data_IF_421432148592
#
_entry.id   IF_421432148592
#
_cell.length_a   1.000
_cell.length_b   1.000
_cell.length_c   1.000
_cell.angle_alpha   90.00
_cell.angle_beta   90.00
_cell.angle_gamma   90.00
#
_symmetry.space_group_name_H-M   'P 1'
#
loop_
_entity.id
_entity.type
_entity.pdbx_description
1 polymer ?
#
# COMPACT_ATOMS: atom_id res chain seq x y z
N UNK A 1 61.89 37.63 -22.83
CA UNK A 1 61.58 37.11 -21.99
C UNK A 1 60.02 37.75 -21.79
N UNK A 2 59.04 36.72 -22.89
CA UNK A 2 57.92 36.80 -22.45
C UNK A 2 57.26 36.60 -21.28
N UNK A 3 56.09 37.41 -20.74
CA UNK A 3 54.97 37.60 -20.04
C UNK A 3 53.89 36.47 -20.62
N UNK A 4 53.86 34.89 -19.77
CA UNK A 4 52.87 34.40 -19.83
C UNK A 4 51.12 34.91 -19.84
N UNK A 5 50.35 35.65 -20.22
CA UNK A 5 48.98 36.12 -19.85
C UNK A 5 48.14 34.48 -19.81
N UNK A 6 47.76 34.41 -18.62
CA UNK A 6 46.61 33.36 -18.64
C UNK A 6 45.67 33.88 -19.10
N UNK A 7 44.99 32.97 -20.00
CA UNK A 7 44.14 32.85 -21.09
C UNK A 7 42.65 32.93 -20.36
N UNK A 8 42.05 34.04 -20.22
CA UNK A 8 40.49 34.52 -19.61
C UNK A 8 39.40 33.55 -19.85
N UNK A 9 39.52 32.54 -21.12
CA UNK A 9 38.93 31.96 -21.18
C UNK A 9 38.54 30.31 -20.52
N UNK A 10 39.90 30.02 -19.89
CA UNK A 10 39.88 28.76 -18.83
C UNK A 10 39.11 28.99 -17.41
N UNK A 11 38.73 30.14 -17.36
CA UNK A 11 38.10 30.41 -16.10
C UNK A 11 36.75 30.41 -16.06
N UNK A 12 36.04 31.00 -17.06
CA UNK A 12 34.74 31.10 -17.75
C UNK A 12 34.28 29.53 -17.68
N UNK A 13 35.37 28.35 -18.59
CA UNK A 13 34.55 27.71 -19.05
C UNK A 13 34.28 26.30 -17.42
N UNK A 14 35.26 26.82 -16.72
CA UNK A 14 35.42 26.05 -15.09
C UNK A 14 33.95 26.86 -14.29
N UNK A 15 34.24 27.70 -14.31
CA UNK A 15 32.74 28.63 -13.66
C UNK A 15 31.20 28.32 -14.49
N UNK A 16 31.07 27.56 -15.75
CA UNK A 16 29.93 27.40 -16.54
C UNK A 16 29.38 26.01 -15.97
N UNK A 17 30.57 24.90 -15.67
CA UNK A 17 30.44 23.54 -15.74
C UNK A 17 30.28 23.17 -13.89
N UNK A 18 30.71 24.24 -13.00
CA UNK A 18 30.27 24.24 -12.11
C UNK A 18 29.70 25.18 -11.30
N UNK A 19 28.23 25.90 -12.34
CA UNK A 19 26.83 26.80 -12.13
C UNK A 19 25.71 25.60 -12.62
N UNK A 20 25.87 24.32 -13.85
CA UNK A 20 25.28 23.44 -14.34
C UNK A 20 25.33 22.38 -12.95
N UNK A 21 26.44 22.12 -12.29
CA UNK A 21 26.19 21.10 -11.01
C UNK A 21 25.94 21.55 -10.03
N UNK A 22 24.87 22.80 -9.43
CA UNK A 22 24.51 23.56 -8.44
C UNK A 22 22.82 23.51 -8.85
N UNK A 23 22.06 23.27 -10.24
CA UNK A 23 20.91 23.13 -10.06
C UNK A 23 20.51 21.44 -10.35
N UNK A 24 21.13 20.44 -10.11
CA UNK A 24 20.71 19.48 -9.78
C UNK A 24 19.85 19.48 -8.62
N UNK A 25 18.79 20.40 -8.00
CA UNK A 25 18.14 20.13 -7.38
C UNK A 25 17.21 19.18 -7.69
N UNK A 26 17.75 18.10 -6.83
CA UNK A 26 16.81 16.62 -6.93
C UNK A 26 15.56 17.04 -6.64
N UNK A 27 14.89 17.03 -8.11
CA UNK A 27 13.53 17.67 -8.40
C UNK A 27 12.43 16.15 -7.42
N UNK A 28 13.04 15.97 -5.94
CA UNK A 28 11.66 15.16 -5.43
C UNK A 28 10.37 15.09 -6.35
N UNK A 29 10.41 14.19 -6.86
CA UNK A 29 8.86 13.46 -7.79
C UNK A 29 8.03 13.71 -6.68
N UNK A 30 6.73 14.62 -6.77
CA UNK A 30 5.58 14.65 -5.94
C UNK A 30 5.35 13.05 -5.66
N UNK A 31 5.04 12.63 -4.89
CA UNK A 31 4.71 11.16 -4.22
C UNK A 31 3.55 10.62 -5.21
N UNK A 32 2.67 11.82 -5.00
CA UNK A 32 1.03 11.81 -5.94
C UNK A 32 1.14 12.85 -6.83
N UNK A 33 0.30 12.64 -8.40
CA UNK A 33 -0.40 14.03 -9.26
C UNK A 33 -0.93 14.69 -8.29
N UNK A 34 -0.48 15.70 -9.41
CA UNK A 34 -0.94 17.03 -9.02
C UNK A 34 -2.58 16.81 -8.85
N UNK A 35 -2.92 17.73 -7.42
CA UNK A 35 -4.44 17.88 -7.26
C UNK A 35 -5.03 16.71 -6.44
N UNK A 36 -3.84 15.57 -6.51
CA UNK A 36 -4.89 14.35 -5.06
C UNK A 36 -4.80 14.67 -3.77
N UNK A 37 -6.13 14.12 -3.44
CA UNK A 37 -6.60 14.60 -2.45
C UNK A 37 -7.35 13.42 -1.92
N UNK A 38 -7.63 12.34 -2.61
CA UNK A 38 -8.39 11.24 -1.89
C UNK A 38 -7.36 9.64 -2.64
N UNK A 39 -7.33 8.96 -1.53
CA UNK A 39 -6.04 7.93 -1.97
C UNK A 39 -6.58 6.67 -0.80
N UNK A 40 -7.05 5.79 -2.06
CA UNK A 40 -7.95 4.50 -1.63
C UNK A 40 -7.11 3.22 -1.92
N UNK A 41 -7.19 2.75 -0.59
CA UNK A 41 -6.65 1.19 -0.34
C UNK A 41 -7.72 0.10 -0.56
N UNK A 42 -7.48 -0.30 -1.50
CA UNK A 42 -8.40 -2.08 -1.93
C UNK A 42 -7.91 -3.18 -1.56
N UNK A 43 -8.16 -4.03 -1.01
CA UNK A 43 -7.77 -5.56 -0.71
C UNK A 43 -8.60 -6.33 0.53
N UNK A 44 -8.32 -7.11 1.02
CA UNK A 44 -8.55 -8.24 1.43
C UNK A 44 -9.25 -7.84 3.07
N UNK A 45 -8.49 -8.81 4.44
CA UNK A 45 -8.23 -8.51 5.54
C UNK A 45 -7.18 -8.00 6.27
N UNK A 46 -5.77 -8.41 4.98
CA UNK A 46 -4.70 -7.62 4.88
C UNK A 46 -4.82 -6.07 4.74
N UNK A 47 -5.84 -5.52 4.40
CA UNK A 47 -5.88 -4.07 4.24
C UNK A 47 -7.05 -3.42 5.22
N UNK A 48 -7.76 -4.06 5.70
CA UNK A 48 -8.73 -4.19 6.86
C UNK A 48 -8.34 -4.13 7.73
N UNK A 49 -7.37 -4.48 7.76
CA UNK A 49 -6.36 -4.84 9.39
C UNK A 49 -5.94 -3.37 8.93
N UNK A 50 -5.04 -2.83 8.29
CA UNK A 50 -4.77 -1.75 7.71
C UNK A 50 -3.34 -0.85 8.16
N UNK A 51 -2.44 -1.22 9.40
CA UNK A 51 -1.65 -1.07 10.11
C UNK A 51 -0.69 -0.30 9.14
N UNK A 52 -0.12 -1.34 7.78
CA UNK A 52 0.52 -0.34 6.69
C UNK A 52 -0.18 1.01 6.04
N UNK A 53 -1.39 0.74 5.79
CA UNK A 53 -2.12 2.32 5.65
C UNK A 53 -2.07 3.37 6.60
N UNK A 54 -2.25 3.49 7.75
CA UNK A 54 -1.78 3.61 8.87
C UNK A 54 -0.08 4.33 8.76
N UNK A 55 0.70 3.56 8.69
CA UNK A 55 1.73 4.17 8.84
C UNK A 55 2.39 4.68 7.76
N UNK A 56 1.88 4.47 6.51
CA UNK A 56 1.80 5.16 5.23
C UNK A 56 1.18 6.76 5.07
N UNK A 57 -0.35 6.90 5.89
CA UNK A 57 -0.35 7.75 6.09
C UNK A 57 0.37 8.82 7.06
N UNK A 58 0.51 8.26 7.68
CA UNK A 58 1.52 8.91 9.34
C UNK A 58 2.73 9.61 9.21
N UNK A 59 3.08 8.89 7.90
CA UNK A 59 4.55 9.15 6.78
C UNK A 59 4.46 10.39 6.02
N UNK A 60 3.64 10.54 5.56
CA UNK A 60 2.62 11.65 4.87
C UNK A 60 2.31 12.58 5.23
N UNK A 61 2.37 12.81 6.51
CA UNK A 61 1.53 13.96 7.45
C UNK A 61 3.03 14.54 7.94
N UNK A 62 3.72 13.85 8.70
CA UNK A 62 4.89 14.07 8.84
C UNK A 62 6.06 15.02 8.02
N UNK A 63 5.94 14.40 7.03
CA UNK A 63 6.80 14.45 5.79
C UNK A 63 6.51 15.61 4.84
N UNK A 64 5.07 15.56 4.74
CA UNK A 64 4.61 16.61 3.96
C UNK A 64 3.12 17.53 4.25
N UNK A 65 3.97 18.32 5.46
CA UNK A 65 2.71 18.76 6.23
C UNK A 65 1.87 19.74 5.88
N UNK A 66 1.98 20.79 4.65
CA UNK A 66 1.50 21.71 3.92
C UNK A 66 0.32 20.92 2.50
N UNK A 67 0.45 19.15 2.34
CA UNK A 67 -0.55 18.68 2.12
C UNK A 67 -1.33 17.93 2.59
N UNK A 68 -2.85 18.27 2.32
CA UNK A 68 -3.77 17.39 2.47
C UNK A 68 -4.53 15.76 1.64
N UNK A 69 -4.10 15.14 2.23
CA UNK A 69 -4.70 13.67 1.48
C UNK A 69 -5.67 13.15 2.96
N UNK A 70 -6.35 12.20 2.13
CA UNK A 70 -7.70 11.73 2.42
C UNK A 70 -7.11 10.52 2.24
N UNK A 71 -6.28 9.40 3.35
CA UNK A 71 -6.20 7.70 3.43
C UNK A 71 -7.62 6.88 3.19
N UNK A 72 -8.03 6.29 2.35
CA UNK A 72 -9.40 5.90 2.36
C UNK A 72 -8.93 4.19 2.53
N UNK A 73 -9.58 3.56 3.45
CA UNK A 73 -9.14 1.80 3.52
C UNK A 73 -10.50 1.43 3.73
N UNK A 74 -10.65 0.51 2.84
CA UNK A 74 -11.91 -0.26 2.10
C UNK A 74 -11.82 -1.71 1.69
N UNK A 75 -10.76 -2.09 2.74
CA UNK A 75 -10.25 -3.81 2.43
C UNK A 75 -11.87 -4.68 3.15
N UNK A 76 -11.74 -5.31 2.30
CA UNK A 76 -13.02 -6.44 2.95
C UNK A 76 -12.31 -7.85 3.22
N UNK A 77 -12.78 -8.39 4.63
CA UNK A 77 -12.17 -9.39 4.97
C UNK A 77 -12.11 -11.04 3.96
N UNK A 78 -11.66 -11.62 3.88
CA UNK A 78 -11.71 -13.23 2.65
C UNK A 78 -11.76 -12.58 1.08
N UNK A 79 -11.94 -11.31 0.58
CA UNK A 79 -12.28 -10.85 -0.50
C UNK A 79 -11.51 -11.60 -1.04
N UNK A 80 -12.05 -11.27 -2.71
CA UNK A 80 -11.25 -12.01 -3.72
C UNK A 80 -11.62 -11.01 -5.15
N UNK A 81 -10.54 -10.80 -5.40
CA UNK A 81 -10.33 -10.16 -7.17
C UNK A 81 -10.81 -11.15 -8.26
N UNK A 82 -10.66 -11.95 -7.94
CA UNK A 82 -11.04 -13.04 -9.10
C UNK A 82 -12.40 -13.87 -8.92
N UNK A 83 -13.13 -13.22 -8.07
CA UNK A 83 -14.25 -13.91 -7.77
C UNK A 83 -14.67 -15.13 -7.27
N UNK A 84 -13.22 -15.92 -6.72
CA UNK A 84 -13.47 -17.47 -6.52
C UNK A 84 -14.20 -17.80 -5.12
N UNK A 85 -14.89 -18.83 -4.87
CA UNK A 85 -14.20 -19.16 -3.38
C UNK A 85 -14.64 -20.67 -3.25
N UNK A 86 -13.56 -21.04 -2.66
CA UNK A 86 -14.04 -22.78 -2.15
C UNK A 86 -14.81 -23.14 -1.66
N UNK A 87 -15.21 -24.33 -1.94
CA UNK A 87 -16.58 -25.21 -1.18
C UNK A 87 -16.12 -25.38 0.35
N UNK A 88 -17.13 -24.81 1.09
CA UNK A 88 -16.93 -24.90 2.55
C UNK A 88 -16.41 -24.01 3.00
N UNK A 89 -16.15 -22.55 2.31
CA UNK A 89 -15.77 -21.26 2.83
C UNK A 89 -16.10 -21.04 4.20
N UNK A 90 -15.55 -20.67 5.80
CA UNK A 90 -16.07 -20.19 6.55
C UNK A 90 -17.10 -21.34 7.41
N UNK A 91 -16.64 -22.41 7.32
CA UNK A 91 -17.24 -23.77 7.62
C UNK A 91 -18.91 -23.49 7.10
N UNK A 92 -18.73 -23.41 5.72
CA UNK A 92 -20.22 -23.05 5.08
C UNK A 92 -20.49 -21.91 5.40
N UNK A 93 -20.78 -20.86 6.17
CA UNK A 93 -21.33 -19.97 6.54
C UNK A 93 -21.58 -19.23 5.40
N UNK A 94 -20.28 -19.01 4.71
CA UNK A 94 -20.83 -17.60 3.25
C UNK A 94 -19.64 -18.19 2.69
N UNK A 95 -19.67 -17.88 1.60
CA UNK A 95 -18.55 -17.88 0.50
C UNK A 95 -17.60 -16.61 0.67
N UNK A 96 -16.49 -16.57 -0.24
CA UNK A 96 -15.68 -15.56 -0.13
C UNK A 96 -16.21 -14.57 -0.75
N UNK A 97 -16.22 -13.28 -0.20
CA UNK A 97 -17.14 -11.96 -1.05
C UNK A 97 -16.06 -11.79 -2.49
N UNK A 98 -16.71 -11.43 -3.09
CA UNK A 98 -16.39 -10.74 -4.69
C UNK A 98 -16.33 -9.46 -4.75
N UNK A 99 -15.04 -8.49 -5.06
CA UNK A 99 -14.85 -7.16 -5.07
C UNK A 99 -16.00 -7.24 -6.35
N UNK A 100 -16.13 -7.80 -7.40
CA UNK A 100 -17.28 -7.10 -8.72
C UNK A 100 -18.54 -6.70 -7.93
N UNK A 101 -19.38 -7.59 -6.74
CA UNK A 101 -20.51 -6.87 -5.94
C UNK A 101 -20.39 -5.76 -5.66
N UNK A 102 -19.10 -5.22 -5.28
CA UNK A 102 -19.66 -3.92 -4.42
C UNK A 102 -18.63 -3.01 -4.72
N UNK A 103 -17.59 -2.98 -6.13
CA UNK A 103 -16.56 -1.88 -6.47
C UNK A 103 -17.34 -0.64 -7.11
N UNK A 104 -18.46 -0.89 -7.59
CA UNK A 104 -19.33 0.75 -8.38
C UNK A 104 -19.52 1.15 -7.11
N UNK A 105 -20.16 0.77 -6.03
CA UNK A 105 -20.52 1.64 -4.82
C UNK A 105 -19.01 2.15 -4.08
N UNK A 106 -18.51 1.57 -3.88
CA UNK A 106 -16.97 2.03 -3.42
C UNK A 106 -16.84 3.24 -4.13
N UNK A 107 -16.49 3.30 -5.82
CA UNK A 107 -16.28 4.14 -6.30
C UNK A 107 -16.83 5.53 -6.39
N UNK A 108 -18.29 4.78 -6.47
CA UNK A 108 -19.45 6.22 -6.45
C UNK A 108 -19.18 6.95 -5.42
N UNK A 109 -19.03 6.68 -4.21
CA UNK A 109 -18.60 7.31 -3.40
C UNK A 109 -17.30 7.38 -2.52
N UNK A 110 -16.95 7.16 -2.66
CA UNK A 110 -14.90 7.38 -2.60
C UNK A 110 -14.21 8.62 -3.15
N UNK A 111 -14.58 8.33 -4.80
CA UNK A 111 -14.15 9.19 -5.51
C UNK A 111 -12.75 9.46 -6.10
N UNK A 112 -11.66 8.17 -5.54
CA UNK A 112 -10.29 8.19 -5.62
C UNK A 112 -9.69 9.21 -6.76
N UNK A 113 -8.57 9.65 -6.42
CA UNK A 113 -7.70 10.10 -7.16
C UNK A 113 -6.67 8.91 -7.16
N UNK A 114 -6.22 8.04 -6.21
CA UNK A 114 -4.98 7.56 -6.36
C UNK A 114 -5.63 5.87 -5.92
N UNK A 115 -5.38 5.04 -6.47
CA UNK A 115 -5.79 3.97 -6.26
C UNK A 115 -4.88 2.80 -5.67
N UNK A 116 -4.31 2.11 -4.35
CA UNK A 116 -3.73 1.10 -4.45
C UNK A 116 -4.50 -0.47 -4.22
N UNK A 117 -4.39 -1.11 -4.63
CA UNK A 117 -4.91 -2.58 -5.01
C UNK A 117 -3.95 -3.74 -4.78
N UNK A 118 -4.49 -4.20 -3.68
CA UNK A 118 -3.60 -5.31 -3.13
C UNK A 118 -4.50 -7.18 -2.99
N UNK A 119 -4.52 -7.80 -3.88
CA UNK A 119 -5.14 -8.67 -3.83
C UNK A 119 -4.13 -10.09 -4.34
N UNK A 120 -4.77 -11.33 -4.26
CA UNK A 120 -3.68 -12.65 -4.33
C UNK A 120 -3.79 -13.33 -3.23
N UNK A 121 -3.90 -12.74 -2.00
CA UNK A 121 -4.00 -14.03 -0.92
C UNK A 121 -4.80 -15.16 -0.93
N UNK A 122 -6.05 -14.36 -0.88
CA UNK A 122 -7.38 -15.35 -0.90
C UNK A 122 -7.30 -15.82 -2.29
N UNK A 123 -7.18 -15.61 -3.64
CA UNK A 123 -7.71 -15.95 -4.85
C UNK A 123 -7.29 -17.16 -5.14
N UNK A 124 -5.92 -17.57 -4.69
CA UNK A 124 -5.28 -19.04 -5.08
C UNK A 124 -6.16 -20.10 -4.49
N UNK A 125 -7.08 -19.27 -2.66
CA UNK A 125 -7.84 -20.47 -2.22
C UNK A 125 -6.50 -21.46 -1.56
N UNK A 126 -5.38 -20.80 -1.29
CA UNK A 126 -3.85 -21.86 -0.42
C UNK A 126 -4.12 -23.56 -1.01
N UNK A 127 -4.01 -23.24 -2.19
CA UNK A 127 -3.85 -24.21 -3.00
C UNK A 127 -2.50 -24.61 -3.93
N UNK A 128 -2.40 -25.15 -4.23
CA UNK A 128 -0.83 -25.10 -5.23
C UNK A 128 -0.90 -24.61 -6.55
N UNK A 129 -0.62 -23.82 -7.04
CA UNK A 129 -0.21 -22.75 -8.66
C UNK A 129 -1.42 -23.92 -9.71
N UNK A 130 -2.67 -23.18 -10.19
CA UNK A 130 -3.49 -24.08 -11.12
C UNK A 130 -3.94 -22.96 -11.82
N UNK A 131 -4.35 -22.84 -13.23
CA UNK A 131 -4.47 -22.09 -13.87
C UNK A 131 -6.04 -21.71 -13.57
N UNK A 132 -6.67 -22.40 -13.40
CA UNK A 132 -8.16 -22.47 -13.10
C UNK A 132 -8.48 -21.56 -11.99
N UNK A 133 -7.46 -21.63 -10.97
CA UNK A 133 -7.40 -20.52 -10.22
C UNK A 133 -6.82 -18.88 -10.72
N UNK A 134 -5.58 -19.50 -10.77
CA UNK A 134 -4.25 -18.26 -11.55
C UNK A 134 -5.30 -17.53 -12.86
N UNK A 135 -5.83 -17.73 -13.81
CA UNK A 135 -6.66 -17.19 -15.01
C UNK A 135 -7.89 -16.12 -14.09
N UNK A 136 -8.51 -16.83 -13.57
CA UNK A 136 -9.43 -15.86 -13.20
C UNK A 136 -8.80 -14.60 -12.01
N UNK A 137 -7.90 -14.57 -11.06
CA UNK A 137 -7.08 -13.71 -10.61
C UNK A 137 -6.70 -12.77 -11.88
N UNK A 138 -5.71 -13.26 -12.41
CA UNK A 138 -4.95 -12.14 -13.85
C UNK A 138 -6.26 -11.49 -14.51
N UNK A 139 -7.74 -12.09 -14.58
CA UNK A 139 -8.59 -11.28 -15.50
C UNK A 139 -9.66 -10.38 -14.59
N UNK A 140 -9.65 -10.57 -13.53
CA UNK A 140 -10.14 -10.06 -12.02
C UNK A 140 -8.85 -8.75 -12.12
N UNK A 141 -7.49 -8.98 -12.04
CA UNK A 141 -6.93 -7.44 -12.10
C UNK A 141 -6.68 -6.67 -13.12
N UNK A 142 -7.20 -7.32 -14.46
CA UNK A 142 -7.61 -6.79 -15.58
C UNK A 142 -8.89 -5.81 -15.32
N UNK A 143 -9.50 -6.58 -15.20
CA UNK A 143 -10.98 -6.18 -14.82
C UNK A 143 -11.07 -4.55 -13.62
N UNK A 144 -10.41 -4.66 -12.85
CA UNK A 144 -10.49 -4.22 -11.85
C UNK A 144 -9.27 -2.48 -12.49
N UNK A 145 -8.54 -2.93 -13.22
CA UNK A 145 -7.94 -1.67 -13.88
C UNK A 145 -8.63 -0.71 -14.89
N UNK A 146 -9.54 -1.49 -15.43
CA UNK A 146 -10.57 -1.45 -16.66
C UNK A 146 -11.36 -0.58 -16.03
N UNK A 147 -11.75 -0.86 -14.16
CA UNK A 147 -13.52 0.06 -13.83
C UNK A 147 -12.49 1.24 -13.20
N UNK A 148 -11.00 1.27 -13.14
CA UNK A 148 -10.50 2.60 -12.39
C UNK A 148 -10.52 3.07 -13.88
N UNK A 149 -9.78 2.87 -14.53
CA UNK A 149 -9.85 3.80 -15.59
C UNK A 149 -10.79 4.36 -16.65
N UNK A 150 -12.17 4.22 -16.40
CA UNK A 150 -13.15 4.58 -16.22
C UNK A 150 -13.74 5.92 -16.14
N UNK A 151 -13.38 5.32 -14.39
CA UNK A 151 -13.73 6.87 -13.70
C UNK A 151 -12.44 7.98 -13.49
N UNK A 152 -11.87 7.76 -14.54
CA UNK A 152 -10.46 8.78 -14.45
C UNK A 152 -9.71 8.81 -13.32
N UNK A 153 -9.36 7.67 -12.61
CA UNK A 153 -8.47 7.74 -11.23
C UNK A 153 -6.97 8.05 -11.99
N UNK A 154 -6.90 8.86 -11.76
CA UNK A 154 -5.18 9.57 -11.53
C UNK A 154 -3.67 8.64 -12.02
N UNK A 155 -4.32 7.77 -10.50
CA UNK A 155 -3.02 6.51 -10.53
C UNK A 155 -3.27 5.50 -10.13
N UNK A 156 -3.04 4.44 -10.44
CA UNK A 156 -3.36 2.86 -10.13
C UNK A 156 -2.08 2.23 -9.97
N UNK A 157 -1.68 2.04 -8.53
CA UNK A 157 -0.29 0.70 -8.38
C UNK A 157 -1.47 -0.28 -7.35
N UNK A 158 -0.86 -1.28 -8.34
CA UNK A 158 -1.11 -2.27 -7.85
C UNK A 158 -0.07 -2.87 -6.30
N UNK A 159 -0.20 -3.55 -5.75
CA UNK A 159 0.83 -4.55 -4.80
C UNK A 159 1.07 -5.39 -4.73
N UNK A 160 1.95 -6.42 -5.11
CA UNK A 160 2.03 -8.17 -5.08
C UNK A 160 1.37 -8.15 -3.71
N UNK A 161 0.89 -9.71 -4.22
CA UNK A 161 0.13 -9.99 -2.78
C UNK A 161 0.98 -10.33 -1.44
N UNK A 162 0.90 -10.02 -0.14
CA UNK A 162 2.09 -9.81 0.86
C UNK A 162 2.58 -11.50 1.11
N UNK A 163 3.69 -12.13 1.70
CA UNK A 163 4.19 -13.40 1.55
C UNK A 163 2.72 -14.12 2.69
N UNK A 164 2.76 -15.35 2.45
CA UNK A 164 2.03 -16.62 3.38
C UNK A 164 3.32 -17.61 3.94
N UNK A 165 3.05 -16.95 5.42
CA UNK A 165 4.14 -17.37 6.58
C UNK A 165 3.75 -18.95 7.12
N UNK A 166 3.51 -20.10 5.92
CA UNK A 166 2.97 -21.74 6.54
C UNK A 166 3.61 -21.81 7.58
N UNK A 167 2.70 -22.65 8.38
CA UNK A 167 3.22 -23.34 9.56
C UNK A 167 4.12 -23.88 9.79
N UNK A 168 4.11 -24.65 8.97
CA UNK A 168 4.92 -26.16 8.42
C UNK A 168 6.17 -25.64 7.75
N UNK A 169 5.35 -25.52 6.35
CA UNK A 169 6.47 -25.14 4.93
C UNK A 169 6.90 -23.61 5.24
N UNK A 170 6.59 -22.96 6.05
CA UNK A 170 7.69 -21.34 6.14
C UNK A 170 6.90 -20.83 4.52
N UNK A 171 8.27 -20.43 3.90
CA UNK A 171 7.86 -19.70 2.22
C UNK A 171 7.75 -20.72 0.89
N UNK A 172 7.84 -22.13 1.36
CA UNK A 172 7.59 -23.10 0.77
C UNK A 172 6.80 -24.29 0.35
N UNK A 173 5.71 -23.08 1.14
CA UNK A 173 4.18 -23.85 1.35
C UNK A 173 3.42 -22.80 0.49
N UNK A 174 2.41 -22.47 0.36
CA UNK A 174 1.30 -21.46 -0.62
C UNK A 174 2.09 -19.94 -0.87
N UNK A 175 2.97 -19.85 -0.35
CA UNK A 175 3.69 -18.51 -1.16
C UNK A 175 4.23 -18.86 -2.15
N UNK A 176 4.67 -20.26 -2.57
CA UNK A 176 5.01 -20.65 -3.89
C UNK A 176 3.67 -20.62 -5.09
N UNK A 177 2.47 -20.36 -4.69
CA UNK A 177 1.99 -19.97 -5.70
C UNK A 177 1.66 -18.42 -5.47
N UNK A 178 2.20 -17.74 -4.42
CA UNK A 178 1.64 -16.26 -4.20
C UNK A 178 3.33 -15.65 -5.35
N UNK A 179 4.46 -16.56 -4.91
CA UNK A 179 5.40 -15.86 -5.70
C UNK A 179 5.27 -15.80 -7.41
N UNK A 180 3.97 -16.86 -7.96
CA UNK A 180 4.01 -16.81 -9.67
C UNK A 180 2.43 -15.50 -9.71
N UNK A 181 1.63 -15.23 -8.60
CA UNK A 181 0.70 -13.73 -8.97
C UNK A 181 2.02 -12.98 -8.87
N UNK A 182 2.67 -12.81 -8.27
CA UNK A 182 3.63 -11.99 -7.87
C UNK A 182 4.68 -11.63 -9.13
N UNK A 183 5.29 -12.73 -9.73
CA UNK A 183 5.73 -12.33 -10.75
C UNK A 183 5.22 -11.88 -12.04
N UNK A 184 3.49 -12.43 -12.53
CA UNK A 184 2.87 -12.26 -13.03
C UNK A 184 2.50 -10.74 -13.17
N UNK A 185 2.09 -10.16 -11.49
CA UNK A 185 1.81 -8.47 -11.58
C UNK A 185 3.14 -7.89 -11.85
N UNK A 186 4.08 -8.25 -11.26
CA UNK A 186 5.37 -7.50 -11.74
C UNK A 186 5.72 -7.37 -13.29
N UNK A 187 5.43 -8.58 -14.45
CA UNK A 187 5.90 -8.61 -15.58
C UNK A 187 4.64 -8.02 -16.54
N UNK A 188 3.79 -6.91 -15.50
CA UNK A 188 3.13 -6.32 -16.15
C UNK A 188 3.24 -4.82 -16.04
N UNK A 189 4.41 -4.24 -15.64
CA UNK A 189 5.20 -2.90 -16.21
C UNK A 189 5.67 -2.88 -16.98
N UNK A 190 6.35 -3.92 -17.38
CA UNK A 190 6.75 -3.87 -19.12
C UNK A 190 5.83 -4.17 -20.07
N UNK A 191 4.25 -5.09 -19.95
CA UNK A 191 3.83 -5.67 -20.82
C UNK A 191 2.45 -4.61 -21.04
N UNK A 192 2.06 -4.17 -19.77
CA UNK A 192 0.69 -3.56 -19.65
C UNK A 192 0.65 -2.06 -19.25
N UNK A 193 2.32 -1.34 -18.89
CA UNK A 193 2.90 -0.33 -18.46
C UNK A 193 1.88 0.20 -17.21
N UNK A 194 1.87 -1.25 -15.98
CA UNK A 194 1.18 -0.73 -15.24
C UNK A 194 1.90 -0.09 -14.30
N UNK A 195 1.40 0.89 -12.82
CA UNK A 195 2.48 0.53 -11.68
C UNK A 195 1.82 -0.01 -10.69
N UNK A 196 2.63 -1.26 -10.50
CA UNK A 196 2.90 -2.14 -9.51
C UNK A 196 4.26 -2.07 -8.47
N UNK A 197 3.93 -2.33 -6.77
CA UNK A 197 4.37 -2.19 -5.84
C UNK A 197 4.95 -3.33 -5.51
N UNK A 198 6.22 -3.64 -5.68
CA UNK A 198 6.39 -5.06 -4.70
C UNK A 198 6.59 -5.29 -3.58
N UNK A 199 5.78 -5.37 -2.84
CA UNK A 199 5.65 -6.22 -1.01
C UNK A 199 6.64 -7.21 -1.19
N UNK A 200 5.71 -8.47 -2.26
CA UNK A 200 5.85 -9.76 -1.96
C UNK A 200 7.28 -10.30 -1.50
N UNK A 201 8.41 -10.14 -2.13
CA UNK A 201 9.44 -10.62 -2.40
C UNK A 201 10.70 -9.83 -1.84
N UNK A 202 10.35 -8.71 -1.04
CA UNK A 202 11.39 -8.21 0.06
C UNK A 202 10.61 -8.50 1.49
N UNK A 203 9.10 -9.00 1.57
CA UNK A 203 9.03 -9.49 2.84
C UNK A 203 9.45 -10.95 2.70
N UNK A 204 9.32 -11.69 2.15
CA UNK A 204 9.77 -13.06 1.84
C UNK A 204 11.23 -13.10 2.19
N UNK A 205 12.21 -12.38 1.35
CA UNK A 205 13.43 -12.17 1.48
C UNK A 205 13.90 -11.57 3.21
N UNK A 206 12.83 -10.99 3.94
CA UNK A 206 13.07 -10.48 5.29
C UNK A 206 13.05 -11.82 6.16
N UNK A 207 11.74 -12.81 5.60
CA UNK A 207 11.50 -13.59 6.49
C UNK A 207 12.58 -15.11 6.39
N UNK A 208 12.94 -15.25 4.88
CA UNK A 208 14.11 -16.22 5.32
C UNK A 208 15.21 -16.01 5.83
N UNK A 209 15.71 -14.19 5.43
CA UNK A 209 16.71 -14.24 6.44
C UNK A 209 16.86 -14.22 7.84
N UNK A 210 15.79 -13.55 8.27
CA UNK A 210 15.21 -14.18 9.90
C UNK A 210 15.47 -15.15 10.55
N UNK A 211 14.99 -16.17 9.64
CA UNK A 211 15.13 -17.79 9.46
C UNK A 211 16.18 -18.17 9.67
N UNK A 212 17.26 -17.58 9.16
CA UNK A 212 18.70 -18.47 9.21
C UNK A 212 19.38 -18.04 10.48
N UNK A 213 18.30 -16.91 11.72
CA UNK A 213 18.99 -17.09 13.16
C UNK A 213 17.96 -17.74 13.87
N UNK A 214 17.05 -17.56 13.52
CA UNK A 214 15.93 -17.92 14.51
C UNK A 214 14.92 -18.59 13.53
N UNK A 215 14.69 -19.85 13.23
CA UNK A 215 14.20 -20.81 12.54
C UNK A 215 12.61 -20.57 13.41
N UNK A 216 12.01 -20.16 14.26
CA UNK A 216 10.95 -20.21 14.87
C UNK A 216 10.31 -18.90 14.65
N UNK A 217 10.94 -18.01 13.89
CA UNK A 217 10.37 -16.46 13.44
C UNK A 217 9.20 -16.91 12.47
N UNK A 218 7.76 -15.48 13.31
CA UNK A 218 7.15 -15.68 11.98
C UNK A 218 6.64 -14.29 11.97
N UNK A 219 6.37 -13.52 10.60
CA UNK A 219 5.75 -12.70 10.35
C UNK A 219 4.07 -12.87 10.66
N UNK A 220 3.42 -13.68 10.50
CA UNK A 220 1.93 -14.20 10.54
C UNK A 220 1.73 -15.24 11.99
N UNK A 221 1.46 -15.33 12.88
CA UNK A 221 1.64 -16.40 13.43
C UNK A 221 0.47 -16.92 12.78
N UNK A 222 -0.72 -16.52 12.48
CA UNK A 222 -1.85 -17.49 12.12
C UNK A 222 -1.33 -17.97 10.37
N UNK A 223 -0.21 -17.66 10.03
CA UNK A 223 0.64 -18.02 8.42
C UNK A 223 0.12 -16.60 7.33
N UNK A 224 -1.01 -16.05 7.60
CA UNK A 224 -1.62 -14.87 6.66
C UNK A 224 -1.70 -13.46 7.40
N UNK A 225 -2.24 -13.07 8.23
CA UNK A 225 -2.16 -11.41 8.70
C UNK A 225 -0.70 -11.04 9.07
N UNK A 226 -0.15 -10.39 8.85
CA UNK A 226 1.46 -9.79 9.62
C UNK A 226 1.07 -9.49 10.80
N UNK A 227 2.14 -9.16 11.34
CA UNK A 227 2.15 -8.37 13.19
C UNK A 227 2.73 -6.80 12.00
N UNK A 228 3.37 -6.22 13.42
CA UNK A 228 3.55 -4.96 13.06
C UNK A 228 4.89 -5.09 11.97
N UNK A 229 5.63 -5.83 12.37
CA UNK A 229 6.56 -5.73 11.65
C UNK A 229 6.54 -6.29 10.21
N UNK A 230 5.51 -7.21 9.58
CA UNK A 230 5.05 -7.29 8.92
C UNK A 230 4.46 -6.08 8.07
N UNK A 231 3.41 -5.73 8.93
CA UNK A 231 3.16 -4.41 7.90
C UNK A 231 3.85 -3.25 7.79
N UNK A 232 5.10 -3.39 8.47
CA UNK A 232 5.75 -2.23 8.88
C UNK A 232 6.65 -2.28 6.72
N UNK A 233 7.19 -4.17 6.65
CA UNK A 233 7.69 -4.25 5.41
C UNK A 233 6.74 -3.52 4.29
N UNK A 234 5.42 -3.85 4.47
CA UNK A 234 4.27 -3.81 3.58
C UNK A 234 4.66 -1.82 3.20
N UNK A 235 4.36 -1.15 4.33
CA UNK A 235 4.57 -0.05 4.17
C UNK A 235 6.05 0.31 3.84
N UNK A 236 6.94 -0.23 4.12
CA UNK A 236 8.48 0.72 3.80
C UNK A 236 8.58 0.43 1.65
N UNK A 237 8.19 -0.55 1.80
CA UNK A 237 7.98 -1.03 0.53
C UNK A 237 7.22 -0.31 -0.48
N UNK A 238 6.12 0.14 -0.05
CA UNK A 238 5.40 1.22 -0.71
C UNK A 238 6.05 2.49 -0.84
N UNK A 239 5.92 2.82 0.43
CA UNK A 239 6.80 3.92 0.54
C UNK A 239 8.44 4.50 -0.47
N UNK A 240 9.28 3.41 -0.46
CA UNK A 240 10.57 3.41 -1.65
C UNK A 240 9.79 3.36 -2.67
N UNK A 241 8.25 2.23 -3.46
CA UNK A 241 7.86 2.59 -4.78
C UNK A 241 7.29 4.10 -4.99
N UNK A 242 7.15 5.04 -4.12
CA UNK A 242 6.83 5.97 -4.06
C UNK A 242 8.00 7.07 -4.44
N UNK A 243 9.36 6.84 -4.18
CA UNK A 243 10.34 7.53 -4.27
C UNK A 243 11.61 7.83 -2.90
N UNK A 244 10.08 7.57 -1.72
CA UNK A 244 10.64 7.86 -1.11
C UNK A 244 11.56 7.47 0.30
N UNK A 245 12.68 8.14 0.97
CA UNK A 245 14.03 7.23 1.49
C UNK A 245 13.66 6.52 2.77
N UNK A 246 13.41 5.52 2.84
CA UNK A 246 12.75 4.73 3.86
C UNK A 246 13.44 3.24 4.30
N UNK A 247 14.88 2.74 3.12
CA UNK A 247 14.81 1.54 2.94
C UNK A 247 15.51 1.63 4.08
N UNK A 248 16.07 2.04 4.99
CA UNK A 248 17.17 1.37 6.39
C UNK A 248 15.86 1.82 7.48
N UNK A 249 14.98 1.96 7.78
CA UNK A 249 14.54 2.56 9.10
C UNK A 249 13.73 1.26 9.32
N UNK A 250 14.22 0.68 10.62
CA UNK A 250 13.91 -0.27 11.44
C UNK A 250 11.86 -0.15 11.53
N UNK A 251 11.30 0.69 11.92
CA UNK A 251 9.99 1.32 11.32
C UNK A 251 9.55 2.24 11.30
N UNK A 252 8.40 2.33 11.31
CA UNK A 252 7.75 3.71 11.37
C UNK A 252 8.04 4.73 12.26
N UNK A 253 8.29 4.03 13.44
CA UNK A 253 8.68 5.63 14.10
C UNK A 253 10.07 5.93 14.19
N UNK A 254 10.73 5.33 13.79
CA UNK A 254 12.00 6.04 13.12
C UNK A 254 11.57 6.87 11.91
N UNK A 255 11.04 6.98 11.02
CA UNK A 255 11.03 7.78 9.84
C UNK A 255 10.11 9.24 10.42
N UNK A 256 8.93 8.93 11.82
CA UNK A 256 8.59 10.24 11.92
C UNK A 256 9.20 10.83 13.08
N UNK A 257 10.61 10.66 12.99
CA UNK A 257 11.40 11.37 13.99
C UNK A 257 11.97 12.76 13.19
N UNK A 258 11.50 12.38 11.68
CA UNK A 258 11.43 14.47 11.07
C UNK A 258 10.23 15.47 11.69
N UNK A 259 9.40 15.00 12.78
CA UNK A 259 8.96 15.91 13.64
C UNK A 259 8.69 15.44 15.14
N UNK A 260 8.58 16.47 16.08
CA UNK A 260 8.81 16.28 17.42
C UNK A 260 7.61 15.74 17.99
N UNK A 261 6.99 15.85 16.99
CA UNK A 261 4.97 15.11 17.12
C UNK A 261 4.77 14.00 16.97
N UNK A 262 5.62 12.95 16.05
CA UNK A 262 5.60 11.75 15.67
C UNK A 262 4.68 10.82 15.93
N UNK A 263 4.91 10.44 17.49
CA UNK A 263 4.30 9.34 17.89
C UNK A 263 3.24 9.92 17.60
N UNK A 264 2.82 11.19 18.62
CA UNK A 264 1.24 11.86 18.70
C UNK A 264 0.30 11.99 17.20
N UNK A 265 1.28 12.21 16.16
CA UNK A 265 0.96 11.87 14.95
C UNK A 265 0.60 10.46 14.89
N UNK A 266 1.42 9.21 15.11
CA UNK A 266 1.10 8.14 15.24
C UNK A 266 -0.17 7.99 15.42
N UNK A 267 -0.85 8.32 16.93
CA UNK A 267 -1.68 7.24 17.33
C UNK A 267 -2.98 8.37 16.78
N UNK A 268 -3.02 9.44 16.48
CA UNK A 268 -3.50 10.32 16.54
C UNK A 268 -4.68 9.80 14.80
N UNK A 269 -3.65 9.52 14.23
CA UNK A 269 -3.70 8.71 12.40
C UNK A 269 -3.90 7.32 12.75
N UNK A 270 -3.75 6.21 13.70
CA UNK A 270 -4.50 5.52 14.43
C UNK A 270 -5.73 5.44 14.65
N UNK A 271 -6.07 6.48 15.47
CA UNK A 271 -7.49 6.20 16.23
C UNK A 271 -8.32 6.95 14.67
N UNK A 272 -7.90 7.54 13.74
CA UNK A 272 -8.67 8.05 12.73
C UNK A 272 -9.25 6.99 11.44
N UNK A 273 -8.16 5.88 11.17
CA UNK A 273 -7.87 5.17 10.31
C UNK A 273 -8.56 3.76 11.01
N UNK A 274 -9.02 3.70 12.62
CA UNK A 274 -9.56 2.56 12.96
C UNK A 274 -11.42 3.26 12.71
N UNK A 275 -12.00 4.24 13.21
CA UNK A 275 -12.87 4.94 12.73
C UNK A 275 -13.44 4.58 11.27
N UNK A 276 -12.70 5.13 10.53
CA UNK A 276 -13.02 5.44 9.13
C UNK A 276 -13.06 3.98 8.44
N UNK A 277 -12.51 2.99 8.86
CA UNK A 277 -12.63 1.96 7.41
C UNK A 277 -13.89 1.38 7.85
N UNK A 278 -14.38 1.09 9.24
CA UNK A 278 -15.66 0.48 9.46
C UNK A 278 -16.75 0.83 8.52
N UNK A 279 -16.60 2.36 9.12
CA UNK A 279 -17.73 3.53 8.78
C UNK A 279 -18.01 3.43 7.29
N UNK A 280 -16.62 3.56 5.92
CA UNK A 280 -16.56 3.23 4.84
C UNK A 280 -17.40 2.17 4.58
N UNK A 281 -16.34 0.90 5.22
CA UNK A 281 -17.15 -0.02 4.64
C UNK A 281 -18.84 -0.11 4.86
N UNK A 282 -19.21 0.29 5.85
CA UNK A 282 -20.84 0.16 6.25
C UNK A 282 -21.03 1.28 4.53
N UNK A 283 -20.95 1.98 4.67
CA UNK A 283 -21.67 3.09 3.70
C UNK A 283 -21.65 2.93 2.18
N UNK A 284 -19.92 2.16 2.06
CA UNK A 284 -20.07 1.94 0.64
C UNK A 284 -21.10 -0.03 0.22
N UNK A 285 -21.07 -0.47 1.45
CA UNK A 285 -21.97 -1.77 1.47
C UNK A 285 -21.40 -2.78 1.43
N UNK A 286 -21.40 -4.13 1.24
CA UNK A 286 -21.40 -5.83 1.06
C UNK A 286 -21.92 -6.60 1.53
N UNK A 287 -21.63 -7.97 1.01
CA UNK A 287 -22.78 -8.93 1.24
C UNK A 287 -22.16 -10.46 2.44
N UNK A 288 -20.44 -9.62 2.54
CA UNK A 288 -19.87 -10.61 3.42
C UNK A 288 -20.60 -10.30 4.70
N UNK A 289 -20.93 -11.29 5.86
CA UNK A 289 -22.02 -11.77 7.21
C UNK A 289 -20.70 -10.71 8.13
N UNK A 290 -20.99 -11.08 9.25
CA UNK A 290 -20.01 -10.76 10.62
C UNK A 290 -19.04 -9.79 10.37
N UNK A 291 -19.11 -8.61 9.91
CA UNK A 291 -18.46 -7.63 9.87
C UNK A 291 -19.00 -6.52 10.90
N UNK A 292 -18.05 -5.74 11.50
CA UNK A 292 -18.49 -4.63 12.20
C UNK A 292 -19.48 -3.92 11.65
N UNK A 293 -20.11 -3.02 12.09
CA UNK A 293 -20.65 -2.16 11.40
C UNK A 293 -20.06 -0.94 11.71
N UNK A 294 -19.86 -0.30 10.80
CA UNK A 294 -19.27 1.28 11.74
C UNK A 294 -20.22 2.13 11.79
N UNK A 295 -20.23 3.38 12.41
CA UNK A 295 -20.60 4.46 12.75
C UNK A 295 -21.39 5.09 11.22
N UNK A 296 -22.66 5.50 11.25
CA UNK A 296 -23.08 6.50 9.98
C UNK A 296 -21.68 7.31 9.53
N UNK A 297 -21.58 7.35 7.95
CA UNK A 297 -20.38 8.00 7.57
C UNK A 297 -20.63 9.57 7.81
N UNK A 298 -21.86 10.15 7.98
CA UNK A 298 -21.89 12.23 8.50
C UNK A 298 -21.39 11.86 9.86
N UNK A 299 -21.18 10.84 10.51
CA UNK A 299 -21.27 10.81 12.24
C UNK A 299 -19.14 10.89 12.06
N UNK A 300 -19.05 9.87 11.36
CA UNK A 300 -17.28 9.55 11.02
C UNK A 300 -16.69 10.63 10.98
N UNK A 301 -17.27 11.49 9.59
CA UNK A 301 -16.71 12.53 8.72
C UNK A 301 -16.58 13.73 9.97
N UNK A 302 -17.42 14.19 11.05
CA UNK A 302 -16.96 14.98 12.33
C UNK A 302 -16.10 14.61 12.90
N UNK A 303 -15.83 12.81 13.47
CA UNK A 303 -14.90 12.49 13.92
C UNK A 303 -13.48 12.57 13.16
N UNK A 304 -13.34 12.39 11.49
CA UNK A 304 -12.62 13.37 11.10
C UNK A 304 -12.00 14.12 11.15
N UNK A 305 -12.83 15.25 11.05
CA UNK A 305 -12.57 16.22 10.74
C UNK A 305 -11.99 16.91 12.33
N UNK A 306 -12.73 16.47 13.47
CA UNK A 306 -11.71 16.98 14.62
C UNK A 306 -10.51 16.01 15.16
N UNK A 307 -10.28 15.03 14.46
CA UNK A 307 -9.32 14.60 14.01
C UNK A 307 -8.20 14.98 13.35
N UNK A 308 -8.41 15.69 12.40
CA UNK A 308 -7.48 16.37 11.21
C UNK A 308 -7.08 17.71 12.15
N UNK A 309 -8.17 17.96 12.64
CA UNK A 309 -7.43 19.63 13.47
C UNK A 309 -6.50 19.55 14.73
N UNK A 310 -6.95 18.01 15.32
CA UNK A 310 -5.44 17.49 16.35
C UNK A 310 -4.48 17.41 15.52
N UNK A 311 -4.56 16.36 14.36
CA UNK A 311 -3.27 16.20 13.76
C UNK A 311 -2.68 17.73 13.39
N UNK A 312 -3.15 18.26 12.87
CA UNK A 312 -2.67 19.91 12.24
C UNK A 312 -2.21 20.78 13.08
N UNK A 313 -2.67 20.43 14.37
CA UNK A 313 -2.35 21.52 15.50
C UNK A 313 -0.53 20.61 15.88
N UNK A 314 -0.59 19.57 15.96
CA UNK A 314 0.68 19.26 16.57
C UNK A 314 1.95 18.31 15.03
N UNK A 315 1.56 19.12 14.06
CA UNK A 315 2.50 19.06 13.27
C UNK A 315 2.89 20.22 12.61
N UNK A 316 2.63 21.46 12.93
CA UNK A 316 2.59 23.08 12.87
C UNK A 316 3.74 23.20 13.61
#
# INVERSE_FOLDING_TARGET
MERYKPSINRFILVCYLLISAAFAWAQTTAPFPKDTRRILFLGNSITYAGTYVTAIEAYFIAHYPTQSFEFINVGLPSETVSGLSEPNHADGRFPRPDLHERLARVLEQTKPDVVFACYGMNDGIYLPLDEARFRPYREGQKWLHTELEKIGTKRIIFLTPPVHDDKNMGTQGYNLTLDKYAEWLLAQRDSLKWEVADIHFPMKRYLEEKRKIDPSFKLANDGVHPGDEGHWLMAQAVLNYLGENVATAPDIRTTLLVNPHGEDILKLVSERQAIMKDAWLSATGHKRPEMRQGIPLTEAQKRYDELEEKIRSVVK
#
